data_IF_830093522312
#
_entry.id   IF_830093522312
#
_cell.length_a   1.000
_cell.length_b   1.000
_cell.length_c   1.000
_cell.angle_alpha   90.00
_cell.angle_beta   90.00
_cell.angle_gamma   90.00
#
_symmetry.space_group_name_H-M   'P 1'
#
loop_
_entity.id
_entity.type
_entity.pdbx_description
1 polymer ?
#
# COMPACT_ATOMS: atom_id res chain seq x y z
N UNK A 1 4.55 13.43 -9.25
CA UNK A 1 5.09 12.48 -8.70
C UNK A 1 3.97 11.38 -8.54
N UNK A 2 4.20 10.32 -9.08
CA UNK A 2 3.44 8.95 -9.65
C UNK A 2 3.52 7.73 -8.52
N UNK A 3 2.51 6.88 -8.98
CA UNK A 3 2.90 5.31 -8.58
C UNK A 3 3.64 4.54 -9.40
N UNK A 4 4.92 4.34 -8.68
CA UNK A 4 6.01 3.54 -9.26
C UNK A 4 5.39 2.92 -10.51
N UNK A 5 6.55 2.90 -12.05
CA UNK A 5 5.85 1.86 -12.49
C UNK A 5 6.41 0.20 -12.52
N UNK A 6 7.62 0.01 -11.70
CA UNK A 6 7.63 -1.06 -11.02
C UNK A 6 7.36 -0.80 -9.53
N UNK A 7 7.22 -2.16 -8.75
CA UNK A 7 7.01 -2.33 -7.66
C UNK A 7 7.46 -3.68 -7.26
N UNK A 8 8.49 -3.84 -6.72
CA UNK A 8 9.34 -5.35 -6.26
C UNK A 8 8.63 -5.57 -4.77
N UNK A 9 8.35 -6.62 -4.37
CA UNK A 9 7.54 -6.74 -3.06
C UNK A 9 8.19 -7.92 -2.75
N UNK A 10 8.90 -7.57 -0.87
CA UNK A 10 9.18 -8.80 -0.23
C UNK A 10 8.77 -8.75 1.06
N UNK A 11 8.28 -10.29 1.68
CA UNK A 11 7.74 -10.53 2.54
C UNK A 11 9.01 -10.22 3.91
N UNK A 12 9.02 -9.60 4.49
CA UNK A 12 9.67 -8.95 5.71
C UNK A 12 10.54 -7.54 5.20
N UNK A 13 10.71 -7.39 4.25
CA UNK A 13 11.26 -5.49 3.68
C UNK A 13 10.26 -4.52 4.40
N UNK A 14 10.55 -3.69 4.71
CA UNK A 14 9.82 -2.29 5.16
C UNK A 14 9.83 -1.48 3.73
N UNK A 15 8.30 -1.04 4.21
CA UNK A 15 7.52 -0.19 2.44
C UNK A 15 7.23 1.20 3.70
N UNK A 16 6.86 2.11 2.63
CA UNK A 16 6.23 3.53 2.93
C UNK A 16 4.98 3.35 2.05
N UNK A 17 3.91 3.94 2.64
CA UNK A 17 2.72 4.84 2.18
C UNK A 17 3.33 5.89 1.42
N UNK A 18 2.88 5.87 -0.37
CA UNK A 18 3.48 7.28 -1.02
C UNK A 18 1.80 7.85 -0.97
N UNK A 19 0.64 7.87 -0.62
CA UNK A 19 -0.28 8.79 -1.13
C UNK A 19 -1.48 8.56 0.16
N UNK A 20 -1.99 9.58 0.41
CA UNK A 20 -3.00 10.11 1.25
C UNK A 20 -3.94 9.02 1.06
N UNK A 21 -4.31 7.63 1.90
CA UNK A 21 -5.33 7.16 1.37
C UNK A 21 -6.22 6.91 2.11
N UNK A 22 -6.08 7.63 3.77
CA UNK A 22 -7.55 7.44 4.46
C UNK A 22 -6.54 8.44 5.69
N UNK A 23 -6.90 9.73 5.83
CA UNK A 23 -5.89 10.37 6.45
C UNK A 23 -6.76 10.52 7.93
N UNK A 24 -7.93 10.12 8.03
CA UNK A 24 -8.05 9.90 9.44
C UNK A 24 -8.24 8.50 10.12
N UNK A 25 -7.59 7.76 9.23
CA UNK A 25 -6.78 6.36 10.00
C UNK A 25 -5.52 5.72 9.70
N UNK A 26 -4.65 7.36 9.36
CA UNK A 26 -3.39 7.16 9.77
C UNK A 26 -2.38 6.82 8.66
N UNK A 27 -3.19 6.14 7.11
CA UNK A 27 -2.49 5.77 6.18
C UNK A 27 -2.52 6.89 5.57
N UNK A 28 -1.56 7.36 5.63
CA UNK A 28 -0.98 8.79 4.97
C UNK A 28 0.40 8.66 4.67
N UNK A 29 0.55 9.24 3.47
CA UNK A 29 2.26 9.37 2.90
C UNK A 29 3.33 9.82 4.11
N UNK A 30 4.10 9.16 4.04
CA UNK A 30 5.25 8.89 5.12
C UNK A 30 4.97 7.59 6.09
N UNK A 31 3.79 6.56 6.14
CA UNK A 31 3.29 5.71 6.80
C UNK A 31 4.16 4.21 6.67
N UNK A 32 5.49 3.89 7.44
CA UNK A 32 5.85 2.77 7.34
C UNK A 32 5.55 1.36 7.97
N UNK A 33 5.72 0.74 7.41
CA UNK A 33 5.81 -0.59 8.10
C UNK A 33 6.56 -2.16 7.23
N UNK A 34 6.41 -3.00 7.95
CA UNK A 34 6.97 -4.41 7.70
C UNK A 34 5.42 -5.16 6.74
N UNK A 35 5.78 -5.33 5.53
CA UNK A 35 5.25 -6.64 4.48
C UNK A 35 5.29 -7.75 5.71
N UNK A 36 4.31 -8.20 5.86
CA UNK A 36 4.05 -9.99 6.53
C UNK A 36 3.52 -10.93 5.72
N UNK A 37 2.56 -10.03 4.26
CA UNK A 37 2.05 -11.25 3.78
C UNK A 37 1.54 -10.54 2.28
N UNK A 38 1.42 -11.42 1.42
CA UNK A 38 0.81 -11.20 -0.15
C UNK A 38 -0.31 -12.32 -0.87
N UNK A 39 -1.43 -11.41 -0.58
CA UNK A 39 -2.60 -12.33 -1.24
C UNK A 39 -2.13 -12.17 -2.69
N UNK A 40 -2.42 -13.01 -3.29
CA UNK A 40 -2.29 -13.41 -4.85
C UNK A 40 -3.98 -13.15 -5.58
N UNK A 41 -3.75 -12.61 -6.35
CA UNK A 41 -5.24 -12.66 -7.13
C UNK A 41 -5.76 -13.70 -7.51
N UNK A 42 -6.92 -13.87 -9.20
CA UNK A 42 -7.20 -14.61 -9.71
C UNK A 42 -6.09 -15.00 -10.59
N UNK A 43 -5.82 -16.70 -10.65
CA UNK A 43 -4.87 -17.38 -11.37
C UNK A 43 -3.69 -17.52 -10.55
N UNK A 44 -3.32 -16.48 -9.41
CA UNK A 44 -1.67 -16.40 -8.88
C UNK A 44 -1.25 -15.31 -9.74
N UNK A 45 -1.40 -14.86 -10.93
CA UNK A 45 -0.43 -14.10 -11.69
C UNK A 45 0.34 -12.83 -10.62
N UNK A 46 -0.96 -11.91 -10.14
CA UNK A 46 -0.45 -10.66 -9.66
C UNK A 46 -1.40 -10.24 -8.02
N UNK A 47 -0.71 -9.96 -7.00
CA UNK A 47 -0.84 -9.46 -5.80
C UNK A 47 -2.29 -8.83 -5.74
N UNK A 48 -3.26 -9.29 -4.95
CA UNK A 48 -4.21 -8.57 -5.06
C UNK A 48 -4.35 -7.79 -3.94
N UNK A 49 -3.93 -7.84 -2.92
CA UNK A 49 -3.51 -7.12 -1.25
C UNK A 49 -2.44 -7.42 -0.68
N UNK A 50 -1.58 -6.45 -0.07
CA UNK A 50 -0.64 -7.18 0.92
C UNK A 50 -1.20 -6.40 2.53
N UNK A 51 -0.21 -7.21 3.30
CA UNK A 51 -0.46 -7.03 5.22
C UNK A 51 0.64 -6.42 5.19
N UNK A 52 0.73 -5.25 6.03
CA UNK A 52 1.59 -4.37 6.33
C UNK A 52 0.93 -4.32 8.01
N UNK A 53 2.46 -4.63 8.89
CA UNK A 53 2.00 -4.54 10.12
C UNK A 53 2.99 -3.10 9.90
N UNK A 54 2.04 -1.93 10.27
CA UNK A 54 2.61 -0.61 11.23
C UNK A 54 3.32 -0.32 12.24
N UNK A 55 4.71 0.77 11.85
CA UNK A 55 4.67 1.03 13.19
C UNK A 55 4.49 1.51 14.11
N UNK A 56 3.66 2.78 13.77
CA UNK A 56 2.23 3.16 14.71
C UNK A 56 1.13 2.32 14.94
N UNK A 57 1.10 1.18 15.94
CA UNK A 57 -0.22 0.68 16.10
C UNK A 57 -1.54 1.10 15.46
N UNK A 58 -1.70 2.33 15.68
CA UNK A 58 -2.90 3.40 15.43
C UNK A 58 -3.10 3.37 13.73
N UNK A 59 -2.07 3.34 13.01
CA UNK A 59 -2.43 3.42 12.00
C UNK A 59 -3.40 2.26 11.08
N UNK A 60 -4.05 2.68 10.52
CA UNK A 60 -4.89 1.38 9.39
C UNK A 60 -6.06 0.82 10.48
N UNK A 61 -5.99 1.18 11.68
CA UNK A 61 -7.36 0.71 12.50
C UNK A 61 -8.75 0.17 12.20
N UNK A 62 -9.31 1.44 11.49
CA UNK A 62 -10.87 1.07 10.38
C UNK A 62 -10.21 0.68 8.99
N UNK A 63 -9.19 0.21 8.62
CA UNK A 63 -9.03 -0.66 7.61
C UNK A 63 -8.89 -1.82 8.17
N UNK A 64 -8.17 -2.54 9.22
CA UNK A 64 -8.49 -3.38 9.42
C UNK A 64 -10.33 -4.15 10.12
N UNK A 65 -10.70 -3.11 11.13
CA UNK A 65 -11.99 -3.42 11.33
C UNK A 65 -12.79 -3.80 10.22
N UNK A 66 -12.41 -3.24 9.09
CA UNK A 66 -13.57 -3.39 7.62
C UNK A 66 -13.38 -4.83 6.66
N UNK A 67 -11.70 -5.15 6.99
CA UNK A 67 -11.85 -5.99 7.05
C UNK A 67 -11.42 -7.63 7.61
N UNK A 68 -12.23 -6.96 8.71
CA UNK A 68 -12.10 -8.07 9.98
C UNK A 68 -13.02 -9.79 9.86
N UNK A 69 -13.86 -9.73 8.62
CA UNK A 69 -14.09 -11.26 8.32
C UNK A 69 -13.07 -11.83 7.92
N UNK A 70 -12.20 -11.39 6.37
CA UNK A 70 -11.06 -11.62 6.08
C UNK A 70 -10.04 -12.13 7.10
N UNK A 71 -9.29 -11.58 8.15
CA UNK A 71 -8.80 -11.92 9.01
C UNK A 71 -9.10 -12.79 9.97
N UNK A 72 -10.31 -12.79 10.73
CA UNK A 72 -10.41 -13.98 11.16
C UNK A 72 -11.08 -15.52 10.35
N UNK A 73 -11.20 -15.44 8.80
CA UNK A 73 -11.33 -16.53 8.40
C UNK A 73 -10.28 -17.32 8.03
N UNK A 74 -8.81 -15.92 7.73
CA UNK A 74 -7.22 -16.63 7.42
C UNK A 74 -6.44 -16.52 8.59
N UNK A 75 -7.17 -16.48 9.95
CA UNK A 75 -6.46 -16.34 11.06
C UNK A 75 -4.93 -15.91 11.29
N UNK A 76 -5.23 -14.32 10.44
CA UNK A 76 -4.46 -13.45 10.79
C UNK A 76 -4.27 -12.42 11.69
N UNK A 77 -2.94 -12.25 12.42
CA UNK A 77 -3.02 -11.62 13.53
C UNK A 77 -3.74 -10.06 13.24
N UNK A 78 -4.45 -9.56 13.82
CA UNK A 78 -5.15 -8.12 14.81
C UNK A 78 -4.52 -7.29 14.15
N UNK A 79 -3.52 -7.02 13.63
CA UNK A 79 -2.36 -5.64 13.78
C UNK A 79 -1.71 -5.91 12.46
N UNK A 80 -2.17 -6.62 11.46
CA UNK A 80 -1.92 -6.91 10.26
C UNK A 80 -3.13 -5.85 9.42
N UNK A 81 -2.62 -4.93 8.94
CA UNK A 81 -3.31 -3.77 8.07
C UNK A 81 -3.31 -4.62 6.61
N UNK A 82 -4.64 -4.57 5.92
CA UNK A 82 -4.90 -4.70 4.71
C UNK A 82 -4.32 -3.61 3.57
N UNK A 83 -3.64 -3.68 2.53
CA UNK A 83 -3.36 -2.34 1.61
C UNK A 83 -3.28 -3.15 0.12
N UNK A 84 -4.18 -2.56 -0.26
CA UNK A 84 -5.10 -2.68 -1.97
C UNK A 84 -4.50 -1.29 -3.31
N UNK A 85 -4.03 -2.12 -4.20
CA UNK A 85 -3.90 -1.49 -5.62
C UNK A 85 -4.80 0.09 -5.79
N UNK A 86 -4.10 0.82 -5.57
CA UNK A 86 -5.28 2.09 -5.94
C UNK A 86 -4.55 2.86 -7.46
N UNK A 87 -5.80 3.22 -7.91
CA UNK A 87 -6.06 3.84 -9.51
C UNK A 87 -5.57 5.43 -8.88
N UNK A 88 -4.89 5.79 -9.51
CA UNK A 88 -4.12 7.01 -9.74
C UNK A 88 -4.17 7.63 -11.31
N UNK A 89 -4.26 8.74 -11.71
CA UNK A 89 -4.56 9.34 -13.58
C UNK A 89 -3.13 9.95 -13.31
N UNK A 90 -2.70 9.99 -14.07
CA UNK A 90 -1.41 10.95 -14.41
C UNK A 90 -1.11 11.32 -15.80
N UNK A 91 -1.40 12.87 -16.11
CA UNK A 91 -0.87 13.38 -16.93
C UNK A 91 0.14 13.16 -17.96
N UNK A 92 0.26 13.16 -19.10
CA UNK A 92 1.48 13.04 -19.85
C UNK A 92 2.23 13.96 -20.15
N UNK A 93 0.94 15.07 -20.88
CA UNK A 93 1.91 16.35 -20.76
C UNK A 93 0.64 17.75 -20.25
N UNK A 94 1.17 18.77 -20.11
CA UNK A 94 0.36 20.25 -19.36
C UNK A 94 -0.23 20.28 -21.08
N UNK A 95 0.08 20.23 -22.28
CA UNK A 95 -0.56 20.60 -22.93
C UNK A 95 -2.01 19.64 -23.84
N UNK A 96 -1.85 18.53 -23.29
CA UNK A 96 -2.97 17.32 -24.43
C UNK A 96 -3.93 16.95 -22.69
N UNK A 97 -5.32 16.89 -23.61
CA UNK A 97 -6.17 16.28 -22.44
C UNK A 97 -5.77 14.66 -22.02
N UNK A 98 -4.54 13.81 -22.79
CA UNK A 98 -4.70 12.63 -22.59
C UNK A 98 -3.84 12.33 -21.03
N UNK A 99 -4.74 11.70 -20.50
CA UNK A 99 -5.10 11.21 -19.15
C UNK A 99 -4.65 9.55 -19.08
N UNK A 100 -3.63 9.07 -18.26
CA UNK A 100 -3.38 7.48 -18.48
C UNK A 100 -3.54 6.83 -17.17
N UNK A 101 -4.71 6.18 -16.61
CA UNK A 101 -4.94 5.59 -15.83
C UNK A 101 -3.91 4.70 -15.39
N UNK A 102 -3.41 4.42 -14.27
CA UNK A 102 -2.20 3.69 -13.42
C UNK A 102 -3.08 3.17 -12.13
N UNK A 103 -3.09 1.75 -12.45
CA UNK A 103 -3.48 0.94 -11.04
C UNK A 103 -2.05 -0.07 -10.24
N UNK A 104 -2.08 0.34 -9.23
CA UNK A 104 -0.19 0.17 -8.43
C UNK A 104 -0.69 0.48 -7.01
N UNK A 105 -0.11 -0.39 -6.18
CA UNK A 105 0.43 -0.30 -5.01
C UNK A 105 0.87 1.07 -4.25
N UNK A 106 0.14 2.17 -3.46
CA UNK A 106 0.68 2.76 -2.86
C UNK A 106 1.93 3.18 -1.82
N UNK A 107 2.86 2.05 -2.35
CA UNK A 107 4.15 1.65 -1.56
C UNK A 107 4.99 1.88 -2.52
N UNK A 108 6.57 2.38 -1.41
CA UNK A 108 7.51 2.00 -2.29
C UNK A 108 8.73 1.39 -0.80
N UNK A 109 9.69 0.42 -0.74
CA UNK A 109 10.56 0.17 -0.21
C UNK A 109 10.92 0.80 0.68
N UNK A 110 11.29 0.93 2.00
CA UNK A 110 11.72 2.21 2.94
C UNK A 110 12.71 1.19 4.04
N UNK A 111 13.72 0.71 3.80
CA UNK A 111 14.56 -0.03 3.80
C UNK A 111 15.85 1.16 4.10
N UNK A 112 15.91 2.15 3.19
CA UNK A 112 16.77 3.25 2.99
C UNK A 112 16.17 4.44 2.30
N UNK A 113 16.06 5.54 2.87
CA UNK A 113 15.16 6.60 1.98
C UNK A 113 16.59 7.75 2.47
N UNK A 114 16.50 8.61 0.98
CA UNK A 114 17.48 9.76 0.90
C UNK A 114 16.85 10.90 1.28
N UNK A 115 17.46 11.62 2.10
CA UNK A 115 17.01 12.61 3.21
C UNK A 115 16.08 13.66 2.72
N UNK A 116 16.22 14.18 1.23
CA UNK A 116 15.51 14.94 0.91
C UNK A 116 13.72 14.12 0.80
N UNK A 117 13.72 12.75 1.04
CA UNK A 117 12.25 12.06 1.06
C UNK A 117 12.18 11.86 2.69
N UNK A 118 12.75 12.27 3.81
CA UNK A 118 12.68 11.96 4.85
C UNK A 118 11.88 12.84 5.62
#
# INVERSE_FOLDING_TARGET
MGLPRSLYLKVGGRYMIIYNLDTSDGLTNGATGRLVQIDMGNQGRKPSRVWIVFDEPEVGCNARRRYSSIISRNQYPQNWTPVEPTVVSIKRNRTSNLQVLRKQFPLLPAEAMTIHKS
#
